data_IF_802697546480
#
_entry.id   IF_802697546480
#
_cell.length_a   1.000
_cell.length_b   1.000
_cell.length_c   1.000
_cell.angle_alpha   90.00
_cell.angle_beta   90.00
_cell.angle_gamma   90.00
#
_symmetry.space_group_name_H-M   'P 1'
#
loop_
_entity.id
_entity.type
_entity.pdbx_description
1 polymer ?
#
# COMPACT_ATOMS: atom_id res chain seq x y z
N UNK A 1 -10.68 -87.16 -14.44
CA UNK A 1 -11.94 -86.03 -14.46
C UNK A 1 -11.95 -85.84 -12.92
N UNK A 2 -11.95 -84.76 -12.61
CA UNK A 2 -11.90 -83.52 -11.08
C UNK A 2 -10.58 -82.86 -11.10
N UNK A 3 -10.77 -81.45 -11.35
CA UNK A 3 -10.22 -80.11 -11.30
C UNK A 3 -9.70 -79.79 -9.61
N UNK A 4 -8.92 -79.64 -9.23
CA UNK A 4 -9.27 -78.55 -7.89
C UNK A 4 -8.21 -77.54 -7.89
N UNK A 5 -8.60 -75.94 -8.62
CA UNK A 5 -8.31 -75.18 -9.03
C UNK A 5 -7.67 -74.30 -6.87
N UNK A 6 -6.56 -74.04 -6.85
CA UNK A 6 -6.19 -72.93 -5.78
C UNK A 6 -6.29 -72.14 -5.84
N UNK A 7 -7.37 -71.08 -5.66
CA UNK A 7 -7.34 -69.76 -5.62
C UNK A 7 -6.16 -69.14 -4.94
N UNK A 8 -6.25 -67.87 -5.04
CA UNK A 8 -4.96 -66.79 -4.64
C UNK A 8 -6.00 -65.95 -4.33
N UNK A 9 -5.94 -65.84 -2.88
CA UNK A 9 -6.56 -64.38 -2.53
C UNK A 9 -5.27 -63.32 -2.67
N UNK A 10 -5.49 -62.43 -3.36
CA UNK A 10 -4.71 -60.95 -3.20
C UNK A 10 -5.68 -60.14 -2.33
N UNK A 11 -5.42 -59.40 -1.27
CA UNK A 11 -5.85 -58.53 -0.24
C UNK A 11 -4.70 -57.27 -1.33
N UNK A 12 -5.80 -56.55 -1.52
CA UNK A 12 -5.42 -55.25 -2.27
C UNK A 12 -5.74 -54.06 -0.84
N UNK A 13 -4.32 -53.73 -0.76
CA UNK A 13 -4.88 -52.74 0.56
C UNK A 13 -4.84 -50.98 -0.28
N UNK A 14 -5.85 -50.79 -0.75
CA UNK A 14 -6.09 -49.52 -1.19
C UNK A 14 -5.74 -48.13 -0.44
N UNK A 15 -4.42 -47.77 -0.32
CA UNK A 15 -4.03 -46.58 0.32
C UNK A 15 -4.53 -45.29 -0.65
N UNK A 16 -5.38 -44.85 0.36
CA UNK A 16 -6.18 -43.29 -0.43
C UNK A 16 -4.94 -42.61 0.54
N UNK A 17 -4.41 -41.70 -0.44
CA UNK A 17 -3.08 -40.87 -0.36
C UNK A 17 -4.15 -39.38 -0.20
N UNK A 18 -4.59 -39.01 1.01
CA UNK A 18 -5.34 -37.81 1.10
C UNK A 18 -4.43 -36.89 0.44
N UNK A 19 -3.94 -36.19 -0.86
CA UNK A 19 -3.88 -35.26 -0.96
C UNK A 19 -4.35 -33.89 0.16
N UNK A 20 -3.64 -33.61 0.79
CA UNK A 20 -4.02 -32.27 1.98
C UNK A 20 -3.64 -31.02 0.77
N UNK A 21 -4.65 -30.22 0.38
CA UNK A 21 -4.33 -28.87 -0.29
C UNK A 21 -3.65 -28.15 1.10
N UNK A 22 -2.33 -27.75 1.14
CA UNK A 22 -1.84 -26.64 1.80
C UNK A 22 -2.77 -25.44 0.92
N UNK A 23 -3.19 -25.18 1.62
CA UNK A 23 -3.97 -23.38 1.54
C UNK A 23 -2.70 -22.96 1.49
N UNK A 24 -2.08 -22.13 0.72
CA UNK A 24 -1.04 -21.08 0.52
C UNK A 24 -1.95 -19.84 1.16
N UNK A 25 -1.58 -19.37 1.62
CA UNK A 25 -2.23 -17.70 2.23
C UNK A 25 -2.11 -17.17 1.43
N UNK A 26 -3.35 -16.70 1.35
CA UNK A 26 -3.11 -15.40 -0.51
C UNK A 26 -2.44 -14.35 0.14
N UNK A 27 -1.67 -13.58 -0.51
CA UNK A 27 -0.98 -12.41 -0.37
C UNK A 27 -0.87 -11.20 -0.79
N UNK A 28 -0.69 -9.83 -0.28
CA UNK A 28 -0.80 -8.37 -1.69
C UNK A 28 -0.04 -8.49 -2.63
N UNK A 29 -0.48 -8.69 -3.60
CA UNK A 29 0.90 -9.16 -4.71
C UNK A 29 0.93 -7.81 -5.34
N UNK A 30 2.40 -7.33 -5.56
CA UNK A 30 2.38 -5.56 -6.18
C UNK A 30 3.34 -6.45 -7.28
N UNK A 31 3.29 -5.37 -8.39
CA UNK A 31 3.92 -6.13 -9.90
C UNK A 31 4.08 -4.45 -10.86
N UNK A 32 4.76 -4.71 -11.18
CA UNK A 32 5.52 -3.35 -12.61
C UNK A 32 6.01 -2.09 -11.74
N UNK A 33 6.88 -2.75 -10.87
CA UNK A 33 7.86 -1.59 -10.42
C UNK A 33 8.80 -0.77 -10.70
N UNK A 34 8.08 0.84 -10.59
CA UNK A 34 8.62 2.07 -11.07
C UNK A 34 9.37 2.11 -10.02
N UNK A 35 10.25 3.91 -10.08
CA UNK A 35 10.86 4.15 -9.36
C UNK A 35 10.04 4.81 -7.99
N UNK A 36 9.06 5.39 -8.51
CA UNK A 36 7.71 5.87 -6.84
C UNK A 36 7.07 4.76 -6.58
N UNK A 37 6.53 3.83 -7.70
CA UNK A 37 5.09 3.22 -7.40
C UNK A 37 5.15 1.71 -7.60
N UNK A 38 4.09 1.02 -7.82
CA UNK A 38 4.22 -0.09 -8.16
C UNK A 38 2.74 0.35 -9.45
N UNK A 39 2.79 -0.36 -10.39
CA UNK A 39 1.69 0.07 -11.58
C UNK A 39 0.39 -1.29 -10.91
N UNK A 40 0.81 -2.12 -10.88
CA UNK A 40 -0.39 -2.70 -10.53
C UNK A 40 -0.28 -3.63 -8.41
N UNK A 41 -1.50 -3.11 -7.72
CA UNK A 41 -0.95 -3.99 -6.35
C UNK A 41 -2.32 -4.77 -6.28
N UNK A 42 -2.66 -5.88 -6.26
CA UNK A 42 -3.73 -6.84 -6.02
C UNK A 42 -4.04 -7.08 -4.77
N UNK A 43 -5.21 -7.03 -3.56
CA UNK A 43 -5.43 -7.09 -2.74
C UNK A 43 -6.61 -8.42 -2.69
N UNK A 44 -5.96 -9.34 -1.93
CA UNK A 44 -6.88 -10.51 -2.02
C UNK A 44 -7.88 -10.75 -1.53
N UNK A 45 -8.93 -11.88 -1.11
CA UNK A 45 -10.02 -11.78 -0.48
C UNK A 45 -8.84 -12.17 0.95
N UNK A 46 -10.02 -11.32 2.46
CA UNK A 46 -9.46 -11.37 3.56
C UNK A 46 -8.46 -10.49 4.54
N UNK A 47 -7.83 -9.86 3.29
CA UNK A 47 -7.06 -8.98 3.90
C UNK A 47 -7.95 -7.77 4.59
N UNK A 48 -7.07 -7.04 5.52
CA UNK A 48 -7.89 -5.90 6.13
C UNK A 48 -7.78 -4.56 5.27
N UNK A 49 -8.65 -3.55 5.60
CA UNK A 49 -8.29 -2.59 4.55
C UNK A 49 -8.52 -1.50 5.49
N UNK A 50 -7.97 -0.04 5.46
CA UNK A 50 -7.82 1.41 6.38
C UNK A 50 -7.88 2.17 5.44
N UNK A 51 -9.08 3.12 5.66
CA UNK A 51 -9.55 4.42 4.86
C UNK A 51 -9.05 5.65 5.73
N UNK A 52 -8.07 6.47 5.12
CA UNK A 52 -7.69 7.62 5.99
C UNK A 52 -8.15 8.87 4.85
N UNK A 53 -9.01 9.54 5.30
CA UNK A 53 -8.82 10.92 5.07
C UNK A 53 -8.03 11.84 4.67
N UNK A 54 -8.68 12.85 3.61
CA UNK A 54 -7.25 13.53 3.05
C UNK A 54 -6.79 14.74 4.10
N UNK A 55 -5.59 14.74 3.90
CA UNK A 55 -4.96 15.66 4.77
C UNK A 55 -3.65 16.34 4.26
N UNK A 56 -3.99 17.04 4.50
CA UNK A 56 -2.59 18.45 4.37
C UNK A 56 -1.83 18.50 5.43
N UNK A 57 -1.49 19.56 5.61
CA UNK A 57 0.53 19.95 5.88
C UNK A 57 -0.42 20.72 7.91
N UNK A 58 0.52 21.09 8.41
CA UNK A 58 0.27 22.06 9.86
C UNK A 58 1.04 23.15 9.48
N UNK A 59 0.77 24.72 10.12
CA UNK A 59 1.17 25.32 9.70
C UNK A 59 2.69 25.14 10.67
N UNK A 60 3.45 26.36 10.27
CA UNK A 60 4.90 26.31 10.76
C UNK A 60 5.06 27.37 12.04
N UNK A 61 5.85 27.21 12.50
CA UNK A 61 5.47 28.23 14.29
C UNK A 61 5.60 29.73 13.60
N UNK A 62 6.58 30.02 12.69
CA UNK A 62 6.01 31.26 11.56
C UNK A 62 5.06 31.57 11.43
N UNK A 63 4.07 30.94 11.58
CA UNK A 63 2.47 30.78 10.91
C UNK A 63 2.67 30.43 9.23
N UNK A 64 4.26 30.73 8.46
CA UNK A 64 3.78 29.83 6.68
C UNK A 64 3.66 28.53 6.49
N UNK A 65 3.33 27.83 5.37
CA UNK A 65 2.65 26.61 5.33
C UNK A 65 4.26 25.89 5.08
N UNK A 66 5.20 26.66 4.79
CA UNK A 66 6.08 25.81 4.01
C UNK A 66 6.35 25.67 2.85
N UNK A 67 7.61 25.27 1.53
CA UNK A 67 7.03 24.46 0.65
C UNK A 67 6.77 23.03 0.15
N UNK A 68 6.40 22.76 -1.10
CA UNK A 68 5.64 21.77 -1.44
C UNK A 68 6.24 20.33 -0.88
N UNK A 69 7.84 20.49 -0.68
CA UNK A 69 8.24 19.23 -0.27
C UNK A 69 8.16 19.16 1.22
N UNK A 70 8.46 20.46 2.12
CA UNK A 70 7.86 20.21 4.06
C UNK A 70 6.53 20.16 3.75
N UNK A 71 5.56 20.40 3.44
CA UNK A 71 4.25 20.39 3.09
C UNK A 71 3.70 18.83 2.82
N UNK A 72 4.65 17.97 1.97
CA UNK A 72 4.27 16.57 1.78
C UNK A 72 4.82 15.79 3.02
N UNK A 73 5.98 16.70 3.55
CA UNK A 73 7.08 15.60 4.71
C UNK A 73 5.94 15.72 5.87
N UNK A 74 5.63 16.94 6.12
CA UNK A 74 4.75 16.95 7.59
C UNK A 74 3.01 16.06 7.45
N UNK A 75 2.60 16.13 6.00
CA UNK A 75 1.28 15.15 5.95
C UNK A 75 1.63 14.11 5.85
N UNK A 76 2.66 13.46 5.48
CA UNK A 76 2.93 11.85 5.70
C UNK A 76 3.64 11.44 6.76
N UNK A 77 4.17 12.35 8.22
CA UNK A 77 4.56 12.33 9.26
C UNK A 77 3.12 11.91 9.69
N UNK A 78 1.97 12.87 9.92
CA UNK A 78 0.93 12.81 10.12
C UNK A 78 -0.11 11.72 9.87
N UNK A 79 0.23 10.79 8.67
CA UNK A 79 0.07 9.57 8.44
C UNK A 79 0.53 8.47 9.22
N UNK A 80 2.10 8.92 9.52
CA UNK A 80 2.64 7.33 9.87
C UNK A 80 2.17 7.69 11.91
N UNK A 81 2.36 8.52 12.17
CA UNK A 81 1.25 8.74 13.63
C UNK A 81 -0.04 8.20 13.51
N UNK A 82 -0.75 8.55 12.76
CA UNK A 82 -2.69 8.12 12.82
C UNK A 82 -2.24 6.32 12.38
N UNK A 83 -0.86 5.69 11.44
CA UNK A 83 -1.24 4.52 11.41
C UNK A 83 -0.49 3.79 13.15
N UNK A 84 0.43 4.26 13.24
CA UNK A 84 0.94 3.49 14.42
C UNK A 84 0.01 3.89 15.33
N UNK A 85 -0.85 4.93 15.91
CA UNK A 85 -1.63 4.84 16.77
C UNK A 85 -2.67 3.66 16.56
N UNK A 86 -2.96 3.09 15.47
CA UNK A 86 -3.85 2.26 15.31
C UNK A 86 -3.35 0.67 15.21
N UNK A 87 -2.23 0.50 15.27
CA UNK A 87 -1.14 -0.54 14.85
C UNK A 87 -1.15 -1.15 13.31
N UNK A 88 -1.03 -0.05 12.42
CA UNK A 88 -0.63 -0.30 11.19
C UNK A 88 0.96 0.69 11.04
N UNK A 89 1.16 0.34 9.67
CA UNK A 89 2.52 0.83 9.11
C UNK A 89 1.99 2.02 8.12
N UNK A 90 3.35 2.38 7.68
CA UNK A 90 3.84 2.95 6.27
C UNK A 90 3.81 1.73 5.26
N UNK A 91 4.20 1.08 5.25
CA UNK A 91 4.32 -0.29 4.69
C UNK A 91 2.85 -0.80 4.03
N UNK A 92 1.74 -0.57 5.27
CA UNK A 92 0.79 -1.10 4.72
C UNK A 92 -0.24 -0.38 3.87
N UNK A 93 0.81 1.27 3.33
CA UNK A 93 -0.42 1.87 2.44
C UNK A 93 -0.04 1.30 1.02
N UNK A 94 -1.12 0.95 0.38
CA UNK A 94 -1.54 0.69 -0.96
C UNK A 94 -1.38 1.89 -1.82
N UNK A 95 -1.88 2.59 -1.61
CA UNK A 95 -2.59 3.67 -2.66
C UNK A 95 -2.81 4.85 -1.72
N UNK A 96 -1.80 6.20 -2.93
CA UNK A 96 -1.56 7.57 -2.32
C UNK A 96 -2.35 8.45 -3.53
N UNK A 97 -2.87 9.38 -3.02
CA UNK A 97 -3.50 10.26 -3.76
C UNK A 97 -3.58 11.65 -3.99
N UNK A 98 -2.45 12.12 -4.35
CA UNK A 98 -2.27 13.28 -4.08
C UNK A 98 -2.68 14.66 -5.04
N UNK A 99 -3.58 15.55 -4.51
CA UNK A 99 -4.33 16.70 -5.15
C UNK A 99 -3.29 17.88 -4.67
N UNK A 100 -2.71 18.62 -5.47
CA UNK A 100 -1.59 19.82 -6.03
C UNK A 100 -2.31 21.01 -6.31
N UNK A 101 -1.72 22.21 -6.09
CA UNK A 101 -1.91 23.28 -6.60
C UNK A 101 -0.53 23.76 -6.86
N UNK A 102 -0.45 24.80 -8.13
CA UNK A 102 0.73 25.47 -8.10
C UNK A 102 1.24 26.79 -7.55
N UNK A 103 2.26 26.63 -6.89
CA UNK A 103 2.72 27.43 -6.08
C UNK A 103 2.88 29.12 -6.59
N UNK A 104 3.67 30.06 -5.59
CA UNK A 104 3.11 31.23 -6.23
C UNK A 104 3.75 31.79 -7.01
N UNK A 105 4.62 30.81 -7.99
CA UNK A 105 5.39 31.64 -9.02
C UNK A 105 4.40 30.65 -10.34
N UNK A 106 3.09 30.09 -10.52
CA UNK A 106 2.09 29.16 -11.24
C UNK A 106 2.77 28.01 -11.70
N UNK A 107 3.97 27.63 -11.34
CA UNK A 107 3.90 26.35 -11.59
C UNK A 107 4.03 25.06 -10.55
N UNK A 108 3.47 23.97 -10.92
CA UNK A 108 3.38 23.03 -10.19
C UNK A 108 4.56 22.38 -9.51
N UNK A 109 4.95 21.91 -8.30
CA UNK A 109 6.17 21.63 -7.78
C UNK A 109 6.09 20.31 -7.83
N UNK A 110 6.23 19.40 -9.02
CA UNK A 110 6.46 18.20 -8.75
C UNK A 110 7.64 17.58 -8.14
N UNK A 111 9.11 18.44 -8.33
CA UNK A 111 10.48 18.12 -7.72
C UNK A 111 10.08 18.06 -6.21
N UNK A 112 9.87 18.68 -5.71
CA UNK A 112 9.38 19.30 -3.98
C UNK A 112 8.61 18.08 -3.65
N UNK A 113 7.03 17.03 -3.96
CA UNK A 113 6.36 16.42 -3.91
C UNK A 113 7.65 14.89 -3.76
N UNK A 114 8.21 14.76 -5.03
CA UNK A 114 8.60 13.93 -4.98
C UNK A 114 9.81 13.56 -4.09
N UNK A 115 10.61 14.63 -4.15
CA UNK A 115 11.77 14.79 -2.74
C UNK A 115 10.97 14.36 -1.51
N UNK A 116 9.84 14.82 -0.89
CA UNK A 116 9.08 14.67 0.04
C UNK A 116 8.42 12.92 0.17
N UNK A 117 8.11 12.96 -0.88
CA UNK A 117 7.57 11.65 -0.82
C UNK A 117 8.65 10.05 -0.62
N UNK A 118 9.59 10.05 -1.61
CA UNK A 118 10.88 9.58 -1.54
C UNK A 118 11.22 9.31 0.15
N UNK A 119 10.67 10.06 1.11
CA UNK A 119 11.97 9.63 2.43
C UNK A 119 10.80 9.16 3.07
N UNK A 120 9.24 8.34 2.58
CA UNK A 120 9.04 7.30 3.44
C UNK A 120 8.52 5.99 2.62
N UNK A 121 8.57 6.38 1.09
CA UNK A 121 8.57 5.02 0.11
C UNK A 121 9.56 4.49 -0.53
N UNK A 122 9.93 3.11 -0.87
CA UNK A 122 10.96 2.61 -1.19
C UNK A 122 12.24 3.25 -0.80
N UNK A 123 12.24 2.94 0.56
CA UNK A 123 13.53 3.48 1.47
C UNK A 123 13.88 1.90 2.14
N UNK A 124 14.92 2.01 2.74
CA UNK A 124 15.40 0.77 3.25
C UNK A 124 14.83 0.46 4.81
N UNK A 125 13.86 1.60 4.83
CA UNK A 125 12.49 1.29 6.41
C UNK A 125 11.73 0.77 5.82
N UNK A 126 11.24 1.09 4.85
CA UNK A 126 10.21 1.32 4.12
C UNK A 126 10.29 0.94 2.81
N UNK A 127 10.31 -0.36 2.05
CA UNK A 127 10.74 -0.57 0.52
C UNK A 127 9.50 -1.04 -0.38
N UNK A 128 8.42 -0.93 0.19
CA UNK A 128 6.96 -0.98 -0.26
C UNK A 128 6.65 0.36 -0.85
N UNK A 129 6.31 0.44 -1.95
CA UNK A 129 5.75 1.26 -2.80
C UNK A 129 4.26 1.58 -2.51
N UNK A 130 2.77 2.31 -2.48
CA UNK A 130 1.97 2.08 -3.01
C UNK A 130 1.69 2.51 -4.65
N UNK A 131 0.53 2.43 -5.16
CA UNK A 131 -0.06 3.12 -6.49
C UNK A 131 -0.48 4.07 -5.94
N UNK A 132 0.14 5.39 -7.11
CA UNK A 132 0.06 6.47 -6.96
C UNK A 132 -0.65 7.04 -8.32
N UNK A 133 -1.42 8.21 -7.98
CA UNK A 133 -1.41 9.80 -8.44
C UNK A 133 -1.45 10.74 -7.88
N UNK A 134 -0.79 12.08 -8.59
CA UNK A 134 -0.27 13.22 -8.65
C UNK A 134 -0.96 14.17 -9.49
N UNK A 135 -2.01 15.10 -9.12
CA UNK A 135 -3.00 15.92 -9.99
C UNK A 135 -2.81 17.18 -9.48
N UNK A 136 -2.86 17.80 -10.66
CA UNK A 136 -3.10 19.75 -10.40
C UNK A 136 -4.38 19.58 -10.79
N UNK A 137 -4.81 20.55 -9.61
CA UNK A 137 -6.14 21.09 -9.00
C UNK A 137 -6.35 22.93 -9.25
N UNK A 138 -7.27 23.18 -9.14
CA UNK A 138 -7.74 24.69 -9.37
C UNK A 138 -7.94 25.33 -7.97
N UNK A 139 -7.67 24.33 -6.63
CA UNK A 139 -7.51 25.11 -5.68
C UNK A 139 -8.05 24.14 -4.04
N UNK A 140 -7.71 24.51 -3.22
CA UNK A 140 -7.41 23.41 -1.94
C UNK A 140 -8.51 24.02 -1.26
N UNK A 141 -9.34 23.47 0.18
CA UNK A 141 -9.91 24.00 1.08
C UNK A 141 -9.14 25.25 1.84
N UNK A 142 -7.91 24.69 2.55
CA UNK A 142 -7.19 25.58 3.39
C UNK A 142 -6.55 26.61 2.83
N UNK A 143 -6.33 28.05 2.79
CA UNK A 143 -5.05 28.80 2.56
C UNK A 143 -3.83 28.22 3.07
N UNK A 144 -3.25 28.64 1.98
CA UNK A 144 -1.60 28.39 1.81
C UNK A 144 -1.23 26.85 1.34
N UNK A 145 -2.43 26.46 1.98
CA UNK A 145 -2.18 24.36 1.28
C UNK A 145 -1.67 24.29 0.04
N UNK A 146 -0.39 23.95 -0.40
CA UNK A 146 0.55 23.37 -1.77
C UNK A 146 -0.25 22.15 -2.00
N UNK A 147 -0.46 21.13 -1.10
CA UNK A 147 -0.80 20.01 -1.36
C UNK A 147 -2.13 18.90 0.03
N UNK A 148 -2.84 18.48 -0.68
CA UNK A 148 -3.49 17.37 0.72
C UNK A 148 -3.61 16.02 -0.71
N UNK A 149 -3.22 15.04 0.73
CA UNK A 149 -3.39 13.45 -0.16
C UNK A 149 -3.95 12.59 0.86
N UNK A 150 -4.53 11.97 0.00
CA UNK A 150 -5.41 10.80 0.40
C UNK A 150 -4.76 9.53 1.01
N UNK A 151 -5.00 8.29 1.32
CA UNK A 151 -4.01 7.38 1.30
C UNK A 151 -5.53 6.26 1.61
N UNK A 152 -4.96 4.84 1.22
CA UNK A 152 -5.56 3.76 1.72
C UNK A 152 -4.73 2.67 1.77
N UNK A 153 -4.71 1.97 2.90
CA UNK A 153 -4.36 1.12 3.61
C UNK A 153 -4.75 -0.40 3.43
N UNK A 154 -3.82 -1.41 3.38
CA UNK A 154 -4.39 -2.74 3.60
C UNK A 154 -3.32 -3.90 3.58
N UNK A 155 -3.98 -4.97 5.11
CA UNK A 155 -3.04 -6.04 5.19
C UNK A 155 -3.32 -7.04 5.20
N UNK A 156 -2.41 -8.34 5.15
CA UNK A 156 -3.41 -9.58 5.54
C UNK A 156 -3.69 -9.38 7.11
N UNK A 157 -4.52 -10.33 7.29
CA UNK A 157 -4.54 -10.46 9.04
C UNK A 157 -3.59 -11.27 9.61
N UNK A 158 -3.45 -10.58 10.86
CA UNK A 158 -1.98 -10.96 11.54
C UNK A 158 -2.33 -12.25 12.01
#
# INVERSE_FOLDING_TARGET
MFNRVKSLLALTVLATFGFASVATADEIVRTGEGRNFYNNISIPAGAETLYLSGSGASPMEDGSWGDMEQQTVDTFNKFKETLESQGWSMEDIVQVRAFAVAGPYGELDFAGFNSGYQQFFGTDENPMKPVRSFVQIAGLVVEGWLIEIEIRAARMPK
#
